data_IF_494279061027
#
_entry.id   IF_494279061027
#
_cell.length_a   1.000
_cell.length_b   1.000
_cell.length_c   1.000
_cell.angle_alpha   90.00
_cell.angle_beta   90.00
_cell.angle_gamma   90.00
#
_symmetry.space_group_name_H-M   'P 1'
#
loop_
_entity.id
_entity.type
_entity.pdbx_description
1 polymer ?
#
# COMPACT_ATOMS: atom_id res chain seq x y z
N UNK A 1 11.97 0.02 -19.09
CA UNK A 1 12.66 -0.88 -18.26
C UNK A 1 12.38 -0.99 -17.22
N UNK A 2 12.69 -1.87 -16.61
CA UNK A 2 12.56 -1.91 -14.90
C UNK A 2 11.54 -1.71 -14.30
N UNK A 3 10.05 -1.68 -14.20
CA UNK A 3 8.76 -1.63 -13.85
C UNK A 3 8.84 -3.09 -13.84
N UNK A 4 8.88 -3.41 -14.42
CA UNK A 4 8.31 -5.19 -14.31
C UNK A 4 8.75 -6.17 -13.51
N UNK A 5 10.29 -5.73 -13.30
CA UNK A 5 11.02 -6.49 -12.12
C UNK A 5 10.38 -5.64 -10.75
N UNK A 6 10.30 -4.83 -10.78
CA UNK A 6 9.89 -4.18 -9.26
C UNK A 6 8.66 -4.37 -8.69
N UNK A 7 7.87 -4.39 -10.35
CA UNK A 7 6.14 -5.32 -9.92
C UNK A 7 6.34 -6.10 -9.60
N UNK A 8 6.83 -7.08 -10.07
CA UNK A 8 6.80 -8.79 -9.68
C UNK A 8 7.50 -9.08 -8.28
N UNK A 9 8.63 -8.34 -8.07
CA UNK A 9 9.22 -8.34 -6.67
C UNK A 9 8.05 -7.72 -5.58
N UNK A 10 7.49 -7.04 -5.65
CA UNK A 10 6.44 -6.38 -4.68
C UNK A 10 5.51 -6.91 -4.80
N UNK A 11 4.85 -7.83 -6.02
CA UNK A 11 4.02 -8.69 -5.77
C UNK A 11 3.76 -10.07 -5.14
N UNK A 12 5.28 -10.42 -4.88
CA UNK A 12 5.72 -11.92 -4.66
C UNK A 12 6.52 -12.09 -3.21
N UNK A 13 6.67 -10.33 -2.88
CA UNK A 13 7.55 -9.96 -1.45
C UNK A 13 8.35 -10.83 -1.37
N UNK A 14 9.05 -10.33 -2.78
CA UNK A 14 10.84 -10.78 -2.79
C UNK A 14 12.05 -9.10 -2.22
N UNK A 15 11.64 -9.33 -1.29
CA UNK A 15 11.77 -7.51 -0.40
C UNK A 15 13.77 -7.48 -0.95
N UNK A 16 14.69 -8.29 -1.31
CA UNK A 16 15.93 -8.10 -1.15
C UNK A 16 16.09 -7.68 -2.92
N UNK A 17 14.66 -8.16 -3.64
CA UNK A 17 15.08 -7.78 -5.27
C UNK A 17 14.48 -6.23 -5.03
N UNK A 18 13.53 -5.83 -4.31
CA UNK A 18 13.17 -4.67 -3.87
C UNK A 18 14.15 -3.66 -3.26
N UNK A 19 14.88 -4.33 -2.81
CA UNK A 19 16.26 -3.59 -1.87
C UNK A 19 17.01 -3.07 -2.95
N UNK A 20 17.53 -4.25 -3.36
CA UNK A 20 18.30 -3.92 -4.98
C UNK A 20 17.94 -2.99 -5.61
N UNK A 21 16.63 -3.08 -5.91
CA UNK A 21 15.71 -2.12 -7.54
C UNK A 21 15.67 -0.62 -7.06
N UNK A 22 15.25 -0.31 -5.71
CA UNK A 22 15.31 1.02 -4.50
C UNK A 22 16.02 1.31 -3.95
N UNK A 23 17.32 1.60 -4.38
CA UNK A 23 18.38 2.14 -4.29
C UNK A 23 18.06 3.56 -3.39
N UNK A 24 17.48 4.32 -4.24
CA UNK A 24 17.24 5.86 -3.63
C UNK A 24 16.16 5.95 -2.93
N UNK A 25 16.14 6.58 -1.69
CA UNK A 25 14.75 7.27 -1.31
C UNK A 25 13.80 7.86 -2.04
N UNK A 26 14.12 8.26 -2.97
CA UNK A 26 12.61 8.78 -3.99
C UNK A 26 12.45 8.01 -4.57
N UNK A 27 12.89 7.17 -4.61
CA UNK A 27 12.30 5.81 -5.89
C UNK A 27 11.22 5.09 -5.07
N UNK A 28 10.93 5.54 -3.98
CA UNK A 28 9.98 4.32 -3.33
C UNK A 28 8.32 5.23 -3.73
N UNK A 29 8.68 6.60 -4.21
CA UNK A 29 7.21 6.74 -3.88
C UNK A 29 7.06 7.40 -5.38
N UNK A 30 7.52 6.61 -6.55
CA UNK A 30 7.57 6.50 -7.91
C UNK A 30 6.28 5.80 -8.41
N UNK A 31 5.77 6.42 -9.37
CA UNK A 31 4.59 5.74 -9.79
C UNK A 31 5.17 4.87 -11.24
N UNK A 32 4.75 4.01 -10.83
CA UNK A 32 5.08 2.69 -11.52
C UNK A 32 3.97 2.54 -13.12
N UNK A 33 4.04 1.35 -14.11
CA UNK A 33 2.96 1.27 -15.04
C UNK A 33 1.81 0.65 -14.57
N UNK A 34 0.97 1.55 -14.84
CA UNK A 34 -0.61 0.94 -14.28
C UNK A 34 -0.92 2.18 -13.45
N UNK A 35 -0.24 3.10 -13.51
CA UNK A 35 -0.54 4.21 -12.32
C UNK A 35 -0.26 4.12 -10.43
N UNK A 36 -0.01 2.92 -10.19
CA UNK A 36 -0.06 2.68 -9.27
C UNK A 36 1.53 2.67 -8.47
N UNK A 37 1.78 2.96 -7.39
CA UNK A 37 3.16 3.16 -6.39
C UNK A 37 3.57 2.25 -6.08
N UNK A 38 4.66 1.81 -5.62
CA UNK A 38 5.30 0.51 -4.80
C UNK A 38 4.07 -0.02 -3.92
N UNK A 39 4.03 1.12 -2.49
CA UNK A 39 3.09 0.70 -1.56
C UNK A 39 1.87 0.58 -1.64
N UNK A 40 1.32 0.32 -2.76
CA UNK A 40 0.30 0.02 -3.65
C UNK A 40 0.35 -1.48 -3.51
N UNK A 41 1.06 -1.77 -4.36
CA UNK A 41 1.63 -2.94 -4.65
C UNK A 41 1.33 -3.90 -3.16
N UNK A 42 2.38 -3.50 -2.40
CA UNK A 42 2.73 -3.83 -0.78
C UNK A 42 1.43 -4.21 -0.09
N UNK A 43 0.80 -3.32 -0.54
CA UNK A 43 -0.74 -3.56 0.80
C UNK A 43 -1.93 -3.98 0.09
N UNK A 44 -1.65 -4.49 -1.35
CA UNK A 44 -2.93 -5.15 -2.01
C UNK A 44 -2.37 -6.54 -2.15
N UNK A 45 -1.29 -7.05 -1.83
CA UNK A 45 -0.83 -8.19 -1.83
C UNK A 45 -0.34 -8.56 -0.82
N UNK A 46 -0.35 -7.91 0.76
CA UNK A 46 -0.34 -8.12 1.65
C UNK A 46 0.72 -8.26 2.70
N UNK A 47 1.63 -7.89 1.47
CA UNK A 47 3.13 -8.05 1.97
C UNK A 47 3.69 -7.04 3.14
N UNK A 48 3.55 -7.48 4.37
CA UNK A 48 2.86 -6.68 5.57
C UNK A 48 4.99 -6.34 5.86
N UNK A 49 5.67 -6.78 5.87
CA UNK A 49 7.54 -6.66 5.71
C UNK A 49 7.62 -6.15 4.68
N UNK A 50 6.97 -6.13 3.57
CA UNK A 50 7.44 -5.14 2.40
C UNK A 50 7.00 -3.57 2.36
N UNK A 51 5.63 -3.51 2.97
CA UNK A 51 5.36 -2.57 3.68
C UNK A 51 5.62 -1.31 4.45
N UNK A 52 6.60 -2.26 5.78
CA UNK A 52 6.61 -1.38 6.37
C UNK A 52 8.60 -1.07 5.65
N UNK A 53 9.12 -1.66 5.14
CA UNK A 53 10.40 -1.22 4.90
C UNK A 53 10.17 -0.47 3.65
N UNK A 54 9.11 -0.31 2.90
CA UNK A 54 8.64 1.20 1.82
C UNK A 54 8.78 2.37 2.78
N UNK A 55 7.61 2.15 3.93
CA UNK A 55 7.52 2.75 4.99
C UNK A 55 8.61 3.64 5.47
N UNK A 56 9.72 2.76 6.07
CA UNK A 56 10.67 3.45 6.58
C UNK A 56 11.37 4.32 5.58
N UNK A 57 11.55 4.08 4.11
CA UNK A 57 12.06 5.04 3.04
C UNK A 57 11.66 5.55 2.71
N UNK A 58 10.53 5.98 3.16
CA UNK A 58 9.66 7.68 3.29
C UNK A 58 8.56 7.38 1.99
N UNK A 59 8.19 5.93 1.81
CA UNK A 59 6.67 6.18 1.26
C UNK A 59 5.51 6.63 1.99
N UNK A 60 5.12 7.57 0.87
CA UNK A 60 3.85 8.63 1.70
C UNK A 60 2.35 7.40 1.38
N UNK A 61 2.46 7.46 3.01
CA UNK A 61 1.27 6.46 3.49
C UNK A 61 0.16 6.75 2.61
N UNK A 62 -0.15 7.82 2.50
CA UNK A 62 -1.54 8.96 1.90
C UNK A 62 -1.38 9.03 0.24
N UNK A 63 -0.37 8.28 -0.13
CA UNK A 63 -0.37 8.43 -1.67
C UNK A 63 -1.52 7.99 -2.19
N UNK A 64 -2.61 8.40 -3.08
CA UNK A 64 -3.47 7.89 -4.52
C UNK A 64 -3.13 7.67 -5.32
N UNK A 65 -3.38 6.47 -6.20
CA UNK A 65 -3.23 5.80 -7.47
C UNK A 65 -4.10 6.69 -8.37
N UNK A 66 -3.73 6.68 -9.38
CA UNK A 66 -4.51 7.07 -11.03
C UNK A 66 -5.96 7.03 -10.52
N UNK A 67 -6.54 5.86 -9.91
CA UNK A 67 -7.95 5.77 -9.23
C UNK A 67 -8.51 6.60 -8.41
N UNK A 68 -7.19 7.18 -7.68
CA UNK A 68 -7.75 8.17 -6.10
C UNK A 68 -7.84 7.19 -4.89
N UNK A 69 -7.19 5.35 -5.23
CA UNK A 69 -6.82 4.85 -4.10
C UNK A 69 -5.74 4.43 -3.41
N UNK A 70 -6.17 4.76 -2.03
CA UNK A 70 -4.84 5.16 -1.06
C UNK A 70 -4.32 3.42 -0.69
N UNK A 71 -2.90 3.12 -0.30
CA UNK A 71 -2.57 2.02 0.22
C UNK A 71 -3.41 1.33 1.68
N UNK A 72 -4.33 2.35 2.13
CA UNK A 72 -5.04 2.12 2.94
C UNK A 72 -6.22 1.42 2.44
N UNK A 73 -7.14 2.16 1.83
CA UNK A 73 -8.19 1.26 0.97
C UNK A 73 -7.38 -0.14 0.13
N UNK A 74 -6.54 -0.30 -0.59
CA UNK A 74 -5.90 -1.09 -1.45
C UNK A 74 -5.94 -2.68 -0.21
N UNK A 75 -5.21 -2.31 0.98
CA UNK A 75 -5.35 -3.22 1.96
C UNK A 75 -6.63 -3.78 2.41
N UNK A 76 -7.35 -2.34 2.65
CA UNK A 76 -8.87 -2.74 2.78
C UNK A 76 -9.64 -4.18 2.20
N UNK A 77 -10.04 -3.26 0.90
CA UNK A 77 -10.39 -4.03 -0.15
C UNK A 77 -10.03 -5.55 -0.58
N UNK A 78 -8.39 -5.99 -0.30
CA UNK A 78 -8.26 -6.74 0.12
C UNK A 78 -8.00 -8.06 1.24
N UNK A 79 -8.72 -7.18 2.10
CA UNK A 79 -8.81 -7.75 3.52
C UNK A 79 -7.20 -8.23 4.39
N UNK A 80 -6.69 -7.45 3.99
CA UNK A 80 -5.02 -7.31 4.77
C UNK A 80 -5.01 -7.20 6.22
N UNK A 81 -5.59 -7.26 7.03
CA UNK A 81 -5.73 -6.93 8.52
C UNK A 81 -3.94 -6.59 8.95
N UNK A 82 -3.29 -7.21 8.97
CA UNK A 82 -2.18 -6.38 8.96
C UNK A 82 -1.22 -5.52 8.22
N UNK A 83 -1.88 -5.40 7.39
CA UNK A 83 -1.24 -4.00 6.40
C UNK A 83 -2.45 -2.47 6.92
N UNK A 84 -3.10 -2.98 7.05
CA UNK A 84 -4.12 -1.98 7.50
C UNK A 84 -4.13 -1.66 9.14
N UNK A 85 -3.64 -2.55 9.85
CA UNK A 85 -2.74 -2.18 11.19
C UNK A 85 -1.15 -1.22 10.97
N UNK A 86 -0.94 -1.68 10.19
CA UNK A 86 0.70 -0.72 10.04
C UNK A 86 0.39 0.57 9.39
N UNK A 87 -0.33 0.40 8.71
CA UNK A 87 -0.59 1.96 7.87
C UNK A 87 -1.44 2.53 8.79
N UNK A 88 -2.04 2.37 9.90
CA UNK A 88 -3.02 3.16 10.59
C UNK A 88 -1.95 3.87 11.38
N UNK A 89 -0.72 2.53 12.01
CA UNK A 89 0.32 3.45 12.83
C UNK A 89 1.49 4.18 12.15
N UNK A 90 1.24 4.30 11.11
CA UNK A 90 1.96 5.29 10.10
C UNK A 90 1.58 6.25 10.07
N UNK A 91 0.18 6.68 10.03
CA UNK A 91 -0.41 7.74 9.99
C UNK A 91 -1.53 7.70 8.82
N UNK A 92 -1.90 6.28 8.24
CA UNK A 92 -2.98 6.72 7.37
C UNK A 92 -4.26 7.24 7.77
N UNK A 93 -4.67 8.28 6.76
CA UNK A 93 -6.09 8.76 6.87
C UNK A 93 -7.06 7.94 6.54
N UNK A 94 -7.77 7.59 7.53
CA UNK A 94 -8.61 6.65 7.55
C UNK A 94 -10.14 7.40 6.79
N UNK A 95 -10.05 8.20 6.88
CA UNK A 95 -11.36 9.35 6.29
C UNK A 95 -11.45 9.30 4.56
N UNK A 96 -10.55 9.03 3.83
CA UNK A 96 -10.25 9.42 2.72
C UNK A 96 -10.85 8.42 2.17
N UNK A 97 -11.99 8.68 1.29
CA UNK A 97 -13.12 7.80 0.24
C UNK A 97 -12.10 7.50 -1.05
N UNK A 98 -12.21 6.47 -1.36
CA UNK A 98 -12.41 5.53 -2.78
C UNK A 98 -12.70 6.38 -3.85
N UNK A 99 -12.90 5.87 -5.13
CA UNK A 99 -13.50 6.05 -6.15
C UNK A 99 -15.09 5.85 -6.10
N UNK A 100 -15.68 4.70 -5.10
CA UNK A 100 -16.84 4.57 -5.30
C UNK A 100 -17.04 5.62 -3.79
N UNK A 101 -16.90 6.57 -3.52
CA UNK A 101 -17.02 7.15 -2.63
C UNK A 101 -17.59 6.70 -1.09
N UNK A 102 -16.98 5.68 -0.84
CA UNK A 102 -16.75 5.10 0.50
C UNK A 102 -15.21 4.97 1.03
N UNK A 103 -15.97 5.17 2.60
CA UNK A 103 -14.69 5.12 3.39
C UNK A 103 -14.07 3.84 3.41
N UNK A 104 -12.39 3.62 3.85
CA UNK A 104 -11.93 2.52 4.28
C UNK A 104 -13.10 1.37 5.72
N UNK A 105 -13.35 2.24 6.69
CA UNK A 105 -14.68 1.20 7.46
C UNK A 105 -16.18 0.86 6.74
N UNK A 106 -16.00 1.90 5.57
CA UNK A 106 -17.83 1.56 5.06
C UNK A 106 -17.55 0.89 4.04
N UNK A 107 -15.91 0.43 3.43
CA UNK A 107 -15.67 -0.54 2.76
C UNK A 107 -15.15 -1.76 3.04
N UNK A 108 -14.67 -1.82 4.30
CA UNK A 108 -13.91 -3.30 4.92
C UNK A 108 -15.77 -3.94 5.39
N UNK A 109 -14.64 -5.69 4.93
CA UNK A 109 -15.90 -6.61 4.80
C UNK A 109 -15.82 -7.34 6.17
N UNK A 110 -14.57 -7.39 6.72
CA UNK A 110 -14.74 -8.22 8.24
C UNK A 110 -14.61 -7.42 9.31
N UNK A 111 -15.32 -7.51 10.27
CA UNK A 111 -14.83 -6.79 11.57
C UNK A 111 -14.37 -6.20 11.98
N UNK A 112 -13.15 -7.78 12.02
CA UNK A 112 -11.75 -7.18 12.42
C UNK A 112 -11.06 -5.77 12.19
N UNK A 113 -11.09 -5.90 10.59
CA UNK A 113 -11.09 -4.35 9.74
C UNK A 113 -11.55 -3.31 10.79
N UNK A 114 -12.72 -3.59 10.37
CA UNK A 114 -13.54 -2.57 10.68
C UNK A 114 -13.43 -1.97 12.26
N UNK A 115 -13.16 -2.62 13.31
CA UNK A 115 -12.79 -2.88 14.38
C UNK A 115 -11.48 -1.94 14.60
N UNK A 116 -10.80 -2.08 13.86
CA UNK A 116 -9.47 -1.22 13.12
C UNK A 116 -9.74 0.32 12.71
N UNK A 117 -10.33 0.25 11.85
CA UNK A 117 -11.09 1.74 11.51
C UNK A 117 -11.77 2.64 11.99
N UNK A 118 -12.61 2.12 13.06
CA UNK A 118 -13.63 2.95 14.31
C UNK A 118 -13.12 3.95 14.51
#
# INVERSE_FOLDING_TARGET
MGDKELMWALKNGDLDEVKALLKKDEDVNRTLEGGRKPLHYAADCGQAEMLEFLLSKGADVNAPDKHGITPLLSATYEGHLTCVKILLEKGADKERKGPDGLSAFEAAETEAIKALLK
#
